data_IF_866119228718
#
_entry.id   IF_866119228718
#
_cell.length_a   1.000
_cell.length_b   1.000
_cell.length_c   1.000
_cell.angle_alpha   90.00
_cell.angle_beta   90.00
_cell.angle_gamma   90.00
#
_symmetry.space_group_name_H-M   'P 1'
#
loop_
_entity.id
_entity.type
_entity.pdbx_description
1 polymer ?
#
# COMPACT_ATOMS: atom_id res chain seq x y z
N UNK A 1 -16.09 13.41 -6.44
CA UNK A 1 -14.66 12.50 -5.71
C UNK A 1 -14.55 11.41 -4.95
N UNK A 2 -15.32 11.60 -4.15
CA UNK A 2 -15.54 10.36 -3.09
C UNK A 2 -15.63 8.59 -3.97
N UNK A 3 -16.49 8.61 -5.11
CA UNK A 3 -16.40 7.36 -5.79
C UNK A 3 -14.98 6.77 -6.43
N UNK A 4 -14.14 7.96 -6.93
CA UNK A 4 -13.02 7.50 -7.42
C UNK A 4 -11.73 7.21 -6.42
N UNK A 5 -12.13 7.21 -5.28
CA UNK A 5 -10.80 6.88 -4.24
C UNK A 5 -11.65 5.61 -3.49
N UNK A 6 -12.85 5.20 -3.75
CA UNK A 6 -13.30 3.26 -3.63
C UNK A 6 -13.22 2.58 -4.93
N UNK A 7 -13.10 3.22 -5.95
CA UNK A 7 -13.01 2.57 -7.39
C UNK A 7 -11.10 1.93 -7.23
N UNK A 8 -10.27 2.84 -6.94
CA UNK A 8 -9.12 2.70 -6.84
C UNK A 8 -8.37 1.73 -5.51
N UNK A 9 -8.64 2.24 -5.08
CA UNK A 9 -8.65 1.05 -3.67
C UNK A 9 -9.26 -0.24 -3.66
N UNK A 10 -10.52 -0.57 -4.52
CA UNK A 10 -10.74 -2.06 -4.79
C UNK A 10 -9.95 -2.44 -5.85
N UNK A 11 -9.81 -1.66 -6.66
CA UNK A 11 -9.15 -1.99 -7.21
C UNK A 11 -7.33 -2.63 -7.40
N UNK A 12 -6.65 -1.56 -6.29
CA UNK A 12 -5.71 -1.87 -5.62
C UNK A 12 -5.65 -3.07 -4.72
N UNK A 13 -6.84 -3.52 -3.77
CA UNK A 13 -7.15 -4.25 -3.00
C UNK A 13 -7.30 -5.91 -4.00
N UNK A 14 -7.97 -6.20 -5.16
CA UNK A 14 -7.68 -6.91 -6.01
C UNK A 14 -6.73 -7.38 -6.61
N UNK A 15 -5.63 -6.45 -6.71
CA UNK A 15 -4.36 -6.99 -7.11
C UNK A 15 -3.86 -7.16 -5.79
N UNK A 16 -3.96 -7.24 -4.88
CA UNK A 16 -3.38 -7.38 -3.56
C UNK A 16 -2.78 -8.66 -3.40
N UNK A 17 -1.68 -8.75 -2.47
CA UNK A 17 -1.61 -10.69 -1.94
C UNK A 17 -2.31 -11.62 -1.66
N UNK A 18 -2.64 -12.23 -1.22
CA UNK A 18 -3.61 -12.92 -0.56
C UNK A 18 -3.63 -12.58 0.90
N UNK A 19 -2.46 -12.65 1.88
CA UNK A 19 -2.27 -12.13 2.73
C UNK A 19 -2.74 -10.95 3.04
N UNK A 20 -3.05 -9.79 2.21
CA UNK A 20 -3.40 -8.29 2.16
C UNK A 20 -4.89 -8.52 2.38
N UNK A 21 -5.34 -9.21 1.32
CA UNK A 21 -6.94 -9.84 1.48
C UNK A 21 -7.48 -10.35 2.56
N UNK A 22 -6.78 -11.19 3.45
CA UNK A 22 -6.84 -11.74 4.17
C UNK A 22 -7.05 -10.82 5.63
N UNK A 23 -6.05 -9.89 5.25
CA UNK A 23 -5.91 -8.48 6.63
C UNK A 23 -7.01 -7.99 6.81
N UNK A 24 -7.57 -7.69 5.39
CA UNK A 24 -8.47 -6.60 5.21
C UNK A 24 -10.18 -7.06 6.21
N UNK A 25 -10.22 -8.56 5.31
CA UNK A 25 -11.43 -9.01 5.82
C UNK A 25 -11.73 -9.32 7.28
N UNK A 26 -10.76 -9.53 8.14
CA UNK A 26 -10.81 -10.20 9.36
C UNK A 26 -11.34 -9.20 10.33
N UNK A 27 -10.64 -7.49 10.18
CA UNK A 27 -11.99 -6.42 10.85
C UNK A 27 -13.20 -6.33 10.88
N UNK A 28 -13.75 -6.68 9.18
CA UNK A 28 -15.08 -6.62 9.11
C UNK A 28 -15.79 -7.82 9.49
N UNK A 29 -15.18 -9.17 9.83
CA UNK A 29 -15.87 -9.85 10.37
C UNK A 29 -16.09 -9.95 12.17
N UNK A 30 -14.80 -8.92 12.87
CA UNK A 30 -14.87 -8.57 14.21
C UNK A 30 -16.11 -7.43 14.52
N UNK A 31 -16.26 -6.29 13.28
CA UNK A 31 -16.91 -5.36 13.09
C UNK A 31 -18.36 -6.35 13.27
N UNK A 32 -18.80 -7.08 12.71
CA UNK A 32 -20.15 -7.72 12.66
C UNK A 32 -20.42 -8.31 13.93
N UNK A 33 -19.37 -9.30 14.71
CA UNK A 33 -19.63 -9.95 16.06
C UNK A 33 -20.03 -8.34 17.13
N UNK A 34 -18.97 -7.36 16.60
CA UNK A 34 -19.70 -6.89 17.63
C UNK A 34 -20.14 -5.78 17.41
N UNK A 35 -21.60 -5.60 16.23
CA UNK A 35 -22.69 -4.75 15.77
C UNK A 35 -23.65 -5.74 16.70
N UNK A 36 -23.25 -6.91 16.46
CA UNK A 36 -24.49 -8.26 17.07
C UNK A 36 -24.63 -7.91 18.36
N UNK A 37 -23.37 -7.52 19.27
CA UNK A 37 -22.87 -7.18 20.54
C UNK A 37 -24.00 -6.05 21.36
N UNK A 38 -23.44 -5.31 20.40
CA UNK A 38 -23.95 -4.04 20.57
C UNK A 38 -25.28 -3.69 20.62
N UNK A 39 -25.88 -4.63 19.67
CA UNK A 39 -27.27 -4.83 19.11
C UNK A 39 -28.36 -5.37 19.89
N UNK A 40 -27.88 -6.12 20.39
CA UNK A 40 -28.42 -7.28 21.89
C UNK A 40 -28.13 -6.42 22.87
N UNK A 41 -27.75 -5.41 23.04
CA UNK A 41 -27.43 -4.75 24.28
C UNK A 41 -28.37 -3.35 24.85
N UNK A 42 -28.40 -2.78 23.50
CA UNK A 42 -29.53 -2.33 23.10
C UNK A 42 -30.45 -2.00 23.33
N UNK A 43 -30.75 -3.45 23.08
CA UNK A 43 -32.29 -4.03 22.89
C UNK A 43 -33.11 -4.44 24.35
N UNK A 44 -31.84 -5.07 25.04
CA UNK A 44 -31.78 -5.71 26.39
C UNK A 44 -31.80 -4.27 27.46
N UNK A 45 -31.55 -2.95 27.15
CA UNK A 45 -31.26 -2.35 27.97
C UNK A 45 -30.32 -2.49 28.77
N UNK A 46 -29.08 -3.40 28.60
CA UNK A 46 -28.02 -3.40 29.58
C UNK A 46 -26.67 -2.34 29.30
N UNK A 47 -26.59 -1.19 30.13
CA UNK A 47 -26.34 0.05 30.56
C UNK A 47 -25.08 0.09 30.27
N UNK A 48 -24.77 -1.11 30.83
CA UNK A 48 -23.34 -1.66 31.33
C UNK A 48 -22.52 -1.80 30.26
N UNK A 49 -23.02 -2.93 29.56
CA UNK A 49 -22.53 -3.62 28.43
C UNK A 49 -22.82 -2.83 27.25
N UNK A 50 -23.87 -1.65 26.54
CA UNK A 50 -23.75 -1.16 25.80
C UNK A 50 -22.56 -0.23 25.92
N UNK A 51 -22.43 0.58 27.18
CA UNK A 51 -20.68 1.17 27.02
C UNK A 51 -19.75 0.43 26.22
N UNK A 52 -19.90 -0.50 26.58
CA UNK A 52 -18.23 -1.24 26.72
C UNK A 52 -18.32 -1.52 25.28
N UNK A 53 -20.05 -2.48 24.79
CA UNK A 53 -19.75 -2.84 23.29
C UNK A 53 -19.67 -1.85 22.11
N UNK A 54 -20.33 -0.30 22.47
CA UNK A 54 -20.02 0.87 22.44
C UNK A 54 -18.98 0.78 21.59
N UNK A 55 -18.02 0.87 23.27
CA UNK A 55 -16.48 1.40 22.94
C UNK A 55 -15.73 0.56 21.81
N UNK A 56 -15.74 -0.83 21.87
CA UNK A 56 -14.95 -2.01 20.98
C UNK A 56 -15.38 -1.86 19.56
N UNK A 57 -16.86 -1.52 19.26
CA UNK A 57 -17.12 -1.06 18.01
C UNK A 57 -16.73 0.36 17.19
N UNK A 58 -16.58 1.28 18.22
CA UNK A 58 -15.50 2.15 17.89
C UNK A 58 -13.89 1.91 17.16
N UNK A 59 -13.58 1.30 18.16
CA UNK A 59 -12.25 0.29 18.20
C UNK A 59 -11.91 -0.24 17.09
N UNK A 60 -13.06 -1.12 16.77
CA UNK A 60 -13.03 -2.10 15.09
C UNK A 60 -12.91 -0.94 14.06
N UNK A 61 -13.95 -0.01 13.99
CA UNK A 61 -13.89 0.99 13.08
C UNK A 61 -12.45 1.45 12.60
N UNK A 62 -11.92 1.93 13.76
CA UNK A 62 -10.61 2.37 13.78
C UNK A 62 -9.67 1.84 13.21
N UNK A 63 -9.47 0.42 13.57
CA UNK A 63 -8.87 -0.80 13.08
C UNK A 63 -8.89 -0.48 11.59
N UNK A 64 -10.35 -0.76 10.84
CA UNK A 64 -10.48 -0.82 9.25
C UNK A 64 -9.44 0.54 9.02
N UNK A 65 -9.87 1.48 9.20
CA UNK A 65 -9.39 2.61 8.72
C UNK A 65 -7.75 2.77 8.65
N UNK A 66 -7.17 1.93 10.04
CA UNK A 66 -5.84 1.86 10.47
C UNK A 66 -5.23 0.89 9.09
N UNK A 67 -5.64 -0.12 9.12
CA UNK A 67 -5.55 -1.13 8.02
C UNK A 67 -5.53 -0.98 6.60
N UNK A 68 -6.55 0.13 6.15
CA UNK A 68 -7.16 0.21 4.59
C UNK A 68 -6.07 1.60 4.51
N UNK A 69 -5.57 2.32 5.20
CA UNK A 69 -4.41 3.51 5.34
C UNK A 69 -3.28 3.22 4.79
N UNK A 70 -2.65 1.42 5.70
CA UNK A 70 -1.05 0.68 5.83
C UNK A 70 -1.06 0.34 4.40
N UNK A 71 -2.59 -0.21 3.94
CA UNK A 71 -2.59 -1.14 2.21
C UNK A 71 -2.14 -0.11 1.77
N UNK A 72 -2.79 1.39 1.48
CA UNK A 72 -2.57 2.56 0.95
C UNK A 72 -0.76 2.60 0.84
N UNK A 73 -0.75 3.14 1.66
CA UNK A 73 1.24 3.38 1.85
C UNK A 73 1.55 2.28 1.35
N UNK A 74 1.57 1.10 1.92
CA UNK A 74 2.12 0.11 1.27
C UNK A 74 1.90 0.14 -0.45
N UNK A 75 1.04 -0.05 -0.94
CA UNK A 75 0.39 0.15 -2.31
C UNK A 75 1.21 1.27 -3.37
N UNK A 76 0.71 2.50 -2.54
CA UNK A 76 2.01 3.58 -3.06
C UNK A 76 3.21 2.97 -3.06
N UNK A 77 3.91 3.19 -2.33
CA UNK A 77 5.35 2.51 -2.44
C UNK A 77 5.37 1.60 -2.84
N UNK A 78 5.33 0.29 -3.37
CA UNK A 78 5.70 -0.34 -4.34
C UNK A 78 5.17 0.14 -6.19
N UNK A 79 4.07 0.79 -6.52
CA UNK A 79 3.94 1.42 -7.12
C UNK A 79 5.57 2.29 -7.52
N UNK A 80 5.27 3.40 -7.26
CA UNK A 80 6.35 4.18 -7.01
C UNK A 80 7.74 3.54 -7.47
N UNK A 81 8.24 2.61 -6.62
CA UNK A 81 9.21 1.54 -6.92
C UNK A 81 9.23 1.06 -8.56
N UNK A 82 7.95 0.51 -8.86
CA UNK A 82 7.86 0.10 -10.09
C UNK A 82 7.98 1.04 -11.11
N UNK A 83 7.47 2.02 -10.88
CA UNK A 83 7.73 3.48 -11.72
C UNK A 83 8.97 3.63 -11.74
N UNK A 84 9.52 3.91 -11.25
CA UNK A 84 11.14 3.87 -10.82
C UNK A 84 12.22 3.01 -11.59
N UNK A 85 11.36 1.55 -11.62
CA UNK A 85 12.61 0.63 -12.16
C UNK A 85 12.15 0.54 -13.52
N UNK A 86 11.02 0.84 -13.73
CA UNK A 86 11.01 1.36 -15.53
C UNK A 86 11.26 2.20 -15.92
N UNK A 87 11.50 3.74 -15.65
CA UNK A 87 12.10 4.67 -15.95
C UNK A 87 13.29 4.31 -15.84
N UNK A 88 14.03 3.83 -14.63
CA UNK A 88 15.36 2.74 -14.87
C UNK A 88 15.87 1.87 -16.17
N UNK A 89 14.88 1.36 -16.59
CA UNK A 89 15.08 0.36 -17.19
C UNK A 89 15.38 0.63 -18.70
N UNK A 90 14.15 1.66 -19.29
CA UNK A 90 14.02 2.63 -19.97
C UNK A 90 15.51 2.85 -20.97
N UNK A 91 16.21 3.49 -19.80
CA UNK A 91 17.32 4.50 -20.09
C UNK A 91 18.60 3.48 -19.67
N UNK A 92 18.59 1.70 -19.08
CA UNK A 92 19.32 1.38 -19.29
C UNK A 92 19.37 0.62 -21.03
N UNK A 93 18.71 0.43 -21.43
CA UNK A 93 17.88 -0.39 -22.65
C UNK A 93 18.36 0.36 -24.04
N UNK A 94 18.74 1.91 -23.83
CA UNK A 94 19.41 2.36 -24.30
C UNK A 94 20.45 3.19 -24.60
N UNK A 95 21.20 1.96 -23.74
CA UNK A 95 22.52 2.26 -23.46
C UNK A 95 23.34 0.95 -24.10
N UNK A 96 24.09 1.21 -24.51
CA UNK A 96 25.08 -0.03 -25.61
C UNK A 96 25.39 -0.53 -24.41
N UNK A 97 26.67 0.08 -22.94
CA UNK A 97 27.11 -0.36 -22.20
C UNK A 97 26.72 0.65 -20.90
N UNK A 98 25.55 0.32 -20.33
CA UNK A 98 25.22 0.96 -19.53
C UNK A 98 26.29 0.19 -18.10
N UNK A 99 26.25 1.39 -16.99
CA UNK A 99 26.93 0.97 -15.74
C UNK A 99 26.16 1.97 -14.75
N UNK A 100 26.19 1.75 -13.89
CA UNK A 100 25.51 2.76 -12.18
C UNK A 100 25.64 3.82 -12.67
N UNK A 101 26.80 4.44 -12.90
CA UNK A 101 27.14 6.30 -13.19
C UNK A 101 26.44 6.53 -14.03
N UNK A 102 26.57 6.20 -15.42
CA UNK A 102 25.77 6.60 -16.53
C UNK A 102 24.27 6.63 -16.22
N UNK A 103 24.03 5.34 -15.61
CA UNK A 103 22.03 5.31 -15.50
C UNK A 103 22.15 6.47 -14.77
N UNK A 104 22.49 6.46 -14.17
CA UNK A 104 22.02 7.52 -12.36
C UNK A 104 22.36 9.19 -13.34
N UNK A 105 23.41 9.30 -13.43
CA UNK A 105 23.83 10.63 -14.03
C UNK A 105 21.98 11.22 -14.93
N UNK A 106 22.12 10.25 -16.03
CA UNK A 106 21.19 10.52 -17.11
C UNK A 106 19.63 10.57 -16.40
N UNK A 107 19.71 9.26 -14.63
CA UNK A 107 17.87 9.46 -15.06
C UNK A 107 18.18 11.08 -14.02
N UNK A 108 18.99 11.35 -13.01
CA UNK A 108 18.92 12.73 -12.43
C UNK A 108 18.73 13.75 -13.13
N UNK A 109 19.54 13.56 -14.35
CA UNK A 109 19.28 15.05 -15.39
C UNK A 109 17.86 15.14 -15.92
N UNK A 110 16.66 13.72 -16.17
CA UNK A 110 15.88 14.08 -16.38
C UNK A 110 14.50 13.68 -15.26
N UNK A 111 14.88 13.56 -14.01
CA UNK A 111 13.94 13.24 -12.90
C UNK A 111 14.38 13.40 -11.42
N UNK A 112 15.23 14.22 -11.73
CA UNK A 112 16.29 14.57 -10.19
C UNK A 112 15.07 15.65 -9.63
N UNK A 113 14.25 16.23 -9.76
CA UNK A 113 13.60 16.94 -9.01
C UNK A 113 12.24 16.25 -8.27
N UNK A 114 12.12 14.41 -8.93
CA UNK A 114 11.39 13.74 -7.91
C UNK A 114 12.01 12.56 -7.52
N UNK A 115 12.76 12.57 -7.27
CA UNK A 115 13.70 11.33 -6.95
C UNK A 115 15.27 11.79 -5.97
N UNK A 116 14.93 10.97 -4.71
CA UNK A 116 16.32 11.11 -4.19
C UNK A 116 17.27 10.13 -4.78
N UNK A 117 18.88 10.64 -4.89
CA UNK A 117 19.90 9.89 -5.46
C UNK A 117 20.16 8.74 -5.06
N UNK A 118 20.10 8.42 -3.17
CA UNK A 118 19.68 7.13 -2.84
C UNK A 118 19.29 6.25 -3.06
N UNK A 119 17.97 6.98 -3.32
CA UNK A 119 16.90 6.07 -4.11
C UNK A 119 17.36 4.99 -5.45
N UNK A 120 17.30 6.67 -6.12
CA UNK A 120 17.62 5.81 -7.56
C UNK A 120 19.17 5.15 -7.70
N UNK A 121 20.16 5.51 -6.19
CA UNK A 121 21.35 4.16 -6.71
C UNK A 121 21.21 3.15 -6.00
N UNK A 122 20.38 2.79 -5.34
CA UNK A 122 20.02 1.12 -4.81
C UNK A 122 19.02 0.74 -6.31
N UNK A 123 18.46 1.43 -6.30
CA UNK A 123 16.80 0.79 -7.74
C UNK A 123 17.83 0.20 -9.06
N UNK A 124 19.28 1.17 -9.14
CA UNK A 124 19.97 1.34 -10.16
C UNK A 124 21.21 0.10 -10.09
N UNK A 125 21.50 -0.52 -8.93
CA UNK A 125 22.46 -1.85 -8.33
C UNK A 125 21.63 -2.65 -8.57
N UNK A 126 20.41 -2.77 -7.92
CA UNK A 126 19.26 -3.89 -8.34
C UNK A 126 19.32 -4.01 -9.95
N UNK A 127 18.77 -2.93 -10.75
CA UNK A 127 18.66 -3.67 -11.76
C UNK A 127 19.91 -4.19 -12.87
N UNK A 128 21.09 -3.74 -12.35
CA UNK A 128 21.93 -3.81 -13.14
C UNK A 128 22.41 -5.16 -12.83
N UNK A 129 22.01 -5.61 -11.46
CA UNK A 129 22.59 -6.97 -11.09
C UNK A 129 21.51 -8.33 -11.61
N UNK A 130 20.55 -7.53 -12.05
CA UNK A 130 19.46 -8.70 -12.68
C UNK A 130 19.89 -9.15 -14.27
N UNK A 131 20.11 -7.71 -14.91
CA UNK A 131 20.84 -7.78 -16.04
C UNK A 131 21.86 -8.49 -16.48
N UNK A 132 22.95 -8.31 -15.08
CA UNK A 132 24.04 -9.34 -15.46
C UNK A 132 23.74 -10.65 -15.57
N UNK A 133 22.87 -11.15 -14.45
CA UNK A 133 22.73 -12.73 -14.22
C UNK A 133 22.06 -13.33 -15.59
N UNK A 134 21.19 -12.33 -16.55
CA UNK A 134 20.68 -13.28 -17.77
C UNK A 134 22.07 -13.46 -19.19
#
# INVERSE_FOLDING_TARGET
MRHRFLRNLFNEILTASRIIKIALIIPFIVLIFDAEIFYYSWTNHEKTILIASGFVLLLSILEIIAVIKEIHEHISSVRRKEILMEKLRQIAENMKKPTVRKIMDTFMEKYGEEYSVNEVYHATCDLLSEFGNK
#
